data_IF_826935590484
#
_entry.id   IF_826935590484
#
_cell.length_a   1.000
_cell.length_b   1.000
_cell.length_c   1.000
_cell.angle_alpha   90.00
_cell.angle_beta   90.00
_cell.angle_gamma   90.00
#
_symmetry.space_group_name_H-M   'P 1'
#
loop_
_entity.id
_entity.type
_entity.pdbx_description
1 polymer ?
#
# COMPACT_ATOMS: atom_id res chain seq x y z
N UNK A 1 -6.14 6.89 -11.00
CA UNK A 1 -6.10 6.41 -9.97
C UNK A 1 -4.84 5.67 -9.19
N UNK A 2 -4.12 5.13 -10.33
CA UNK A 2 -2.90 3.95 -9.83
C UNK A 2 -1.91 5.15 -9.45
N UNK A 3 -2.01 6.78 -9.67
CA UNK A 3 -0.62 7.44 -9.90
C UNK A 3 0.12 7.61 -8.07
N UNK A 4 -1.19 7.85 -6.98
CA UNK A 4 -1.32 7.36 -5.63
C UNK A 4 -0.28 6.42 -5.37
N UNK A 5 -0.72 5.15 -5.55
CA UNK A 5 0.21 3.83 -5.08
C UNK A 5 1.49 4.03 -5.92
N UNK A 6 2.05 4.69 -7.15
CA UNK A 6 2.81 4.45 -7.47
C UNK A 6 3.73 5.05 -7.28
N UNK A 7 3.34 6.75 -6.25
CA UNK A 7 4.53 7.49 -6.14
C UNK A 7 4.70 7.31 -4.59
N UNK A 8 4.03 6.20 -3.78
CA UNK A 8 4.28 6.22 -3.03
C UNK A 8 5.08 4.47 -2.85
N UNK A 9 4.65 3.90 -3.56
CA UNK A 9 6.24 2.61 -4.24
C UNK A 9 7.33 3.83 -4.55
N UNK A 10 7.27 4.42 -5.29
CA UNK A 10 8.57 4.99 -5.77
C UNK A 10 9.24 6.08 -4.65
N UNK A 11 8.47 6.74 -3.70
CA UNK A 11 9.23 7.07 -2.33
C UNK A 11 9.61 5.63 -1.29
N UNK A 12 8.83 5.02 -1.77
CA UNK A 12 9.58 3.71 -0.62
C UNK A 12 10.56 3.38 -1.23
N UNK A 13 10.60 3.05 -2.53
CA UNK A 13 12.18 2.21 -3.27
C UNK A 13 13.32 3.48 -2.68
N UNK A 14 13.21 4.94 -3.38
CA UNK A 14 13.80 6.06 -2.70
C UNK A 14 14.13 5.76 -0.77
N UNK A 15 13.88 5.40 -0.50
CA UNK A 15 14.15 4.98 1.20
C UNK A 15 15.37 3.66 1.12
N UNK A 16 14.85 2.68 0.41
CA UNK A 16 15.13 1.22 0.45
C UNK A 16 16.64 1.56 -0.03
N UNK A 17 16.61 2.45 -1.32
CA UNK A 17 18.33 2.67 -1.77
C UNK A 17 19.36 3.61 -0.54
N UNK A 18 18.66 4.38 -0.25
CA UNK A 18 19.26 4.96 0.93
C UNK A 18 19.37 4.08 2.13
N UNK A 19 18.14 3.40 2.53
CA UNK A 19 18.99 2.09 3.75
C UNK A 19 19.51 1.07 3.55
N UNK A 20 20.19 1.29 2.15
CA UNK A 20 21.62 0.34 1.93
C UNK A 20 22.51 0.89 2.13
N UNK A 21 22.83 2.13 2.47
CA UNK A 21 24.02 3.11 3.20
C UNK A 21 23.96 2.76 4.39
N UNK A 22 22.94 2.36 5.39
CA UNK A 22 22.89 2.68 6.62
C UNK A 22 23.04 1.45 7.48
N UNK A 23 23.14 0.04 6.45
CA UNK A 23 23.23 -0.71 6.91
C UNK A 23 21.84 -2.71 6.55
N UNK A 24 21.86 -3.27 7.25
CA UNK A 24 21.13 -4.39 7.04
C UNK A 24 20.19 -4.76 7.43
N UNK A 25 20.06 -4.17 9.42
CA UNK A 25 18.66 -3.88 10.11
C UNK A 25 17.40 -3.03 9.59
N UNK A 26 17.98 -1.81 8.96
CA UNK A 26 16.54 -0.17 8.28
C UNK A 26 16.00 -1.44 6.97
N UNK A 27 16.98 -2.08 6.02
CA UNK A 27 16.75 -3.14 5.02
C UNK A 27 15.77 -3.98 5.71
N UNK A 28 15.99 -4.68 6.63
CA UNK A 28 15.10 -5.91 7.00
C UNK A 28 13.77 -5.58 7.04
N UNK A 29 13.78 -4.39 7.74
CA UNK A 29 12.78 -3.81 8.76
C UNK A 29 11.89 -3.38 7.56
N UNK A 30 12.07 -2.77 6.92
CA UNK A 30 11.78 -2.44 5.80
C UNK A 30 11.46 -3.38 4.81
N UNK A 31 11.93 -4.58 4.38
CA UNK A 31 11.19 -6.02 3.70
C UNK A 31 10.18 -6.29 4.62
N UNK A 32 10.47 -6.65 5.87
CA UNK A 32 9.55 -7.17 6.87
C UNK A 32 8.06 -6.57 6.68
N UNK A 33 8.41 -5.67 7.21
CA UNK A 33 6.83 -4.28 7.11
C UNK A 33 6.68 -4.58 5.95
N UNK A 34 6.97 -4.71 4.43
CA UNK A 34 6.42 -4.48 3.27
C UNK A 34 6.12 -6.09 2.95
N UNK A 35 6.59 -6.62 3.23
CA UNK A 35 5.90 -8.11 2.79
C UNK A 35 4.23 -8.27 3.59
N UNK A 36 5.05 -7.85 5.16
CA UNK A 36 2.97 -8.43 6.10
C UNK A 36 2.58 -7.25 5.45
N UNK A 37 2.38 -6.24 5.34
CA UNK A 37 1.75 -5.27 4.87
C UNK A 37 0.53 -5.63 3.25
N UNK A 38 1.78 -5.90 2.28
CA UNK A 38 1.32 -5.97 1.64
C UNK A 38 0.92 -7.56 1.36
N UNK A 39 0.92 -8.17 2.19
CA UNK A 39 0.01 -9.36 2.63
C UNK A 39 -1.30 -9.19 2.89
N UNK A 40 -1.27 -8.84 3.67
CA UNK A 40 -2.42 -8.00 4.92
C UNK A 40 -3.22 -7.33 3.44
N UNK A 41 -2.88 -6.69 2.35
CA UNK A 41 -3.54 -5.63 1.68
C UNK A 41 -3.74 -6.58 0.65
N UNK A 42 -3.50 -7.58 0.49
CA UNK A 42 -4.26 -8.75 -0.94
C UNK A 42 -5.31 -9.47 -0.16
N UNK A 43 -4.82 -10.15 0.99
CA UNK A 43 -5.88 -10.52 2.12
C UNK A 43 -7.31 -9.45 2.27
N UNK A 44 -7.14 -8.37 2.60
CA UNK A 44 -8.25 -7.22 2.68
C UNK A 44 -8.49 -6.54 1.44
N UNK A 45 -8.53 -7.05 0.53
CA UNK A 45 -8.58 -5.98 -1.26
C UNK A 45 -9.35 -5.74 -1.41
N UNK A 46 -10.15 -4.79 -1.76
CA UNK A 46 -11.20 -3.99 -2.06
C UNK A 46 -12.10 -4.58 -2.91
N UNK A 47 -13.37 -4.07 -1.87
CA UNK A 47 -14.61 -4.88 -2.86
C UNK A 47 -14.85 -3.95 -3.81
N UNK A 48 -15.09 -4.66 -4.99
CA UNK A 48 -15.92 -3.83 -6.17
C UNK A 48 -17.45 -4.44 -6.28
N UNK A 49 -18.30 -3.09 -6.63
CA UNK A 49 -19.72 -3.39 -6.92
C UNK A 49 -20.07 -3.27 -8.41
N UNK A 50 -19.15 -2.70 -9.04
CA UNK A 50 -19.39 -2.61 -10.37
C UNK A 50 -18.73 -1.60 -10.96
N UNK A 51 -18.06 -2.53 -12.34
CA UNK A 51 -16.82 -1.99 -13.17
C UNK A 51 -17.77 -1.45 -14.58
N UNK A 52 -16.90 0.22 -15.07
CA UNK A 52 -17.59 0.42 -16.42
C UNK A 52 -16.17 0.82 -16.68
N UNK A 53 -16.17 -0.21 -17.94
CA UNK A 53 -15.13 -0.12 -18.65
C UNK A 53 -14.99 0.97 -19.70
N UNK A 54 -16.30 1.15 -20.30
CA UNK A 54 -16.28 1.67 -21.50
C UNK A 54 -15.81 3.53 -20.50
N UNK A 55 -16.05 3.50 -19.60
CA UNK A 55 -15.54 4.94 -18.76
C UNK A 55 -14.42 4.85 -18.19
N UNK A 56 -13.98 3.45 -17.59
CA UNK A 56 -12.30 3.49 -17.05
C UNK A 56 -13.18 4.15 -15.68
N UNK A 57 -14.35 3.87 -15.11
CA UNK A 57 -14.77 4.12 -13.55
C UNK A 57 -15.48 2.63 -13.30
N UNK A 58 -14.49 2.34 -11.71
CA UNK A 58 -14.81 1.80 -10.85
C UNK A 58 -15.96 2.20 -9.88
N UNK A 59 -17.06 1.48 -9.44
CA UNK A 59 -17.99 1.43 -8.58
C UNK A 59 -17.39 0.62 -6.89
N UNK A 60 -17.41 1.56 -5.97
CA UNK A 60 -17.31 1.28 -4.64
C UNK A 60 -18.13 1.45 -4.04
N UNK A 61 -17.97 0.66 -2.40
CA UNK A 61 -19.03 0.76 -1.26
C UNK A 61 -18.13 2.21 -0.75
N UNK A 62 -18.85 3.77 -0.41
CA UNK A 62 -18.07 4.83 -0.15
C UNK A 62 -17.88 4.07 1.87
N UNK A 63 -16.79 4.30 1.98
CA UNK A 63 -16.48 4.08 3.00
C UNK A 63 -15.10 4.86 4.32
N UNK A 64 -15.22 5.62 5.47
CA UNK A 64 -14.40 6.31 5.78
C UNK A 64 -12.90 5.37 5.79
N UNK A 65 -12.71 4.02 5.51
CA UNK A 65 -11.31 3.51 5.29
C UNK A 65 -10.90 3.86 4.94
N UNK A 66 -10.26 4.64 3.58
CA UNK A 66 -9.43 5.27 2.65
C UNK A 66 -8.87 6.52 3.75
N UNK A 67 -9.89 6.94 4.06
CA UNK A 67 -9.59 8.07 4.72
C UNK A 67 -8.73 8.01 5.93
N UNK A 68 -9.40 7.12 7.09
CA UNK A 68 -8.52 6.56 8.27
C UNK A 68 -7.10 6.10 7.89
N UNK A 69 -6.89 5.40 7.22
CA UNK A 69 -5.78 5.07 6.72
C UNK A 69 -4.65 5.95 6.34
N UNK A 70 -5.35 7.03 5.60
CA UNK A 70 -4.28 8.15 4.90
C UNK A 70 -3.80 8.81 6.01
N UNK A 71 -4.65 9.07 6.62
CA UNK A 71 -4.42 9.80 8.13
C UNK A 71 -3.90 9.02 9.11
N UNK A 72 -3.76 7.87 9.18
CA UNK A 72 -2.75 6.96 10.07
C UNK A 72 -1.68 7.11 9.52
N UNK A 73 -1.40 6.61 8.29
CA UNK A 73 -0.13 6.93 7.14
C UNK A 73 0.83 8.04 7.31
N UNK A 74 -0.19 9.28 7.15
CA UNK A 74 0.56 10.24 7.28
C UNK A 74 0.77 10.90 8.34
N UNK A 75 0.21 10.17 10.31
CA UNK A 75 0.27 10.83 11.06
C UNK A 75 1.78 9.57 11.24
N UNK A 76 1.94 9.09 11.20
CA UNK A 76 3.12 7.64 11.26
C UNK A 76 4.32 8.59 10.79
N UNK A 77 4.30 8.62 9.41
CA UNK A 77 5.74 9.38 9.24
C UNK A 77 6.03 10.59 9.38
N UNK A 78 4.65 11.68 9.67
CA UNK A 78 5.42 12.58 10.25
C UNK A 78 5.81 12.57 11.83
N UNK A 79 5.19 11.53 12.19
CA UNK A 79 5.85 11.98 13.82
C UNK A 79 7.26 11.21 13.75
N UNK A 80 7.97 10.08 12.71
CA UNK A 80 8.84 9.73 12.42
C UNK A 80 9.91 11.18 11.80
N UNK A 81 9.16 11.76 10.55
CA UNK A 81 10.00 13.00 10.44
C UNK A 81 10.22 14.15 11.53
N UNK A 82 9.28 14.47 12.86
CA UNK A 82 9.37 14.94 14.03
C UNK A 82 11.22 14.69 14.46
N UNK A 83 10.23 13.07 15.16
CA UNK A 83 11.67 12.68 15.80
C UNK A 83 13.19 12.74 15.36
N UNK A 84 12.82 12.84 14.04
CA UNK A 84 14.69 12.56 13.47
C UNK A 84 15.36 14.26 13.10
N UNK A 85 14.03 15.15 13.08
CA UNK A 85 14.51 16.73 13.28
C UNK A 85 14.61 16.71 14.53
N UNK A 86 13.97 16.94 15.59
CA UNK A 86 14.18 16.65 17.09
C UNK A 86 15.26 15.72 17.69
N UNK A 87 16.24 15.00 16.62
CA UNK A 87 17.40 14.48 17.00
C UNK A 87 17.04 12.93 18.17
N UNK A 88 15.96 12.73 18.49
CA UNK A 88 15.34 11.50 19.68
C UNK A 88 16.24 10.80 19.51
N UNK A 89 16.95 10.11 20.67
CA UNK A 89 17.43 9.08 21.08
C UNK A 89 16.71 7.61 21.29
N UNK A 90 17.07 6.78 21.17
CA UNK A 90 18.10 6.76 20.28
C UNK A 90 18.20 6.32 18.83
N UNK A 91 18.80 6.89 18.27
CA UNK A 91 18.99 7.65 16.60
C UNK A 91 18.45 6.33 15.71
N UNK A 92 19.24 4.61 16.21
CA UNK A 92 19.48 3.82 15.37
C UNK A 92 17.26 3.14 15.21
N UNK A 93 16.68 3.19 16.64
CA UNK A 93 15.66 2.70 16.44
C UNK A 93 14.54 4.14 15.72
N UNK A 94 14.72 4.93 16.01
CA UNK A 94 14.04 6.26 14.95
C UNK A 94 14.08 5.76 13.24
N UNK A 95 15.35 5.28 13.06
CA UNK A 95 15.84 4.84 11.59
C UNK A 95 14.98 3.42 11.38
N UNK A 96 15.25 2.50 12.02
CA UNK A 96 14.60 1.37 11.72
C UNK A 96 13.05 1.61 12.25
N UNK A 97 12.67 2.48 12.85
CA UNK A 97 10.92 2.90 12.80
C UNK A 97 10.66 3.42 11.50
N UNK A 98 11.24 4.18 10.91
CA UNK A 98 11.05 5.22 10.10
C UNK A 98 11.28 4.12 8.65
N UNK A 99 12.33 3.15 8.79
CA UNK A 99 12.19 2.24 7.21
C UNK A 99 10.74 1.37 7.15
N UNK A 100 10.64 1.05 8.65
CA UNK A 100 9.60 -0.25 8.75
C UNK A 100 8.18 0.49 8.23
N UNK A 101 7.99 2.12 8.91
CA UNK A 101 6.51 3.03 7.92
C UNK A 101 6.68 2.98 7.21
N UNK A 102 7.85 3.05 5.90
CA UNK A 102 7.91 3.11 4.61
C UNK A 102 7.98 1.76 4.05
N UNK A 103 8.16 1.16 4.60
CA UNK A 103 8.25 -0.23 3.94
C UNK A 103 6.66 -0.69 4.00
N UNK A 104 6.19 -0.97 5.17
CA UNK A 104 4.43 -0.97 5.73
C UNK A 104 3.53 -0.32 4.63
N UNK A 105 4.09 1.08 4.57
CA UNK A 105 3.45 1.99 3.72
C UNK A 105 3.73 1.43 1.74
N UNK A 106 4.36 1.53 1.69
CA UNK A 106 5.00 0.72 -0.01
C UNK A 106 4.21 -0.46 -0.24
N UNK A 107 4.48 -1.13 0.91
CA UNK A 107 3.98 -2.99 0.75
C UNK A 107 2.25 -3.12 0.57
N UNK A 108 1.49 -2.25 2.02
CA UNK A 108 0.36 -2.28 1.40
C UNK A 108 -0.33 -1.59 0.28
N UNK A 109 -0.02 -0.43 -0.41
CA UNK A 109 -0.75 0.55 -1.83
C UNK A 109 -0.06 -0.52 -2.80
N UNK A 110 1.24 -1.12 -2.69
CA UNK A 110 1.12 -1.85 -4.00
C UNK A 110 0.56 -3.23 -3.80
N UNK A 111 0.37 -4.08 -2.44
CA UNK A 111 -0.81 -4.83 -2.70
C UNK A 111 -2.18 -4.74 -2.74
N UNK A 112 -2.40 -3.54 -2.37
CA UNK A 112 -3.91 -3.08 -2.67
C UNK A 112 -4.07 -2.93 -3.93
N UNK A 113 -3.24 -2.50 -4.81
CA UNK A 113 -3.40 -1.80 -6.36
C UNK A 113 -3.12 -3.22 -7.57
N UNK A 114 -2.06 -4.56 -6.43
CA UNK A 114 -2.40 -5.55 -7.46
C UNK A 114 -3.59 -6.03 -7.26
N UNK A 115 -4.29 -6.45 -5.77
CA UNK A 115 -5.64 -6.76 -5.73
C UNK A 115 -6.27 -6.51 -6.49
N UNK A 116 -6.65 -4.97 -6.60
CA UNK A 116 -7.43 -4.11 -7.62
C UNK A 116 -7.69 -4.52 -8.47
N UNK A 117 -6.24 -4.61 -9.82
CA UNK A 117 -6.25 -4.88 -11.26
C UNK A 117 -6.13 -6.30 -10.99
N UNK A 118 -6.41 -7.12 -10.34
CA UNK A 118 -6.48 -8.85 -10.20
C UNK A 118 -8.03 -8.52 -10.72
N UNK A 119 -8.59 -8.15 -9.32
CA UNK A 119 -10.14 -7.96 -9.02
C UNK A 119 -10.44 -7.12 -10.50
N UNK A 120 -10.15 -6.39 -11.27
CA UNK A 120 -11.23 -5.73 -12.28
C UNK A 120 -10.76 -6.37 -13.38
N UNK A 121 -9.42 -7.48 -13.59
CA UNK A 121 -8.94 -8.24 -14.66
C UNK A 121 -10.21 -9.08 -14.66
N UNK A 122 -11.03 -10.46 -13.04
CA UNK A 122 -11.67 -11.15 -13.00
C UNK A 122 -13.15 -11.02 -12.98
N UNK A 123 -13.35 -9.79 -13.14
CA UNK A 123 -14.75 -9.28 -13.04
C UNK A 123 -15.73 -9.54 -14.41
N UNK A 124 -15.22 -10.06 -15.47
CA UNK A 124 -15.20 -10.35 -16.94
C UNK A 124 -15.75 -11.35 -16.82
N UNK A 125 -14.87 -12.64 -16.11
CA UNK A 125 -15.07 -13.61 -16.49
C UNK A 125 -16.25 -14.90 -15.92
N UNK A 126 -16.50 -13.84 -14.81
CA UNK A 126 -17.60 -14.26 -13.89
C UNK A 126 -19.04 -13.51 -14.63
N UNK A 127 -19.36 -12.68 -15.72
CA UNK A 127 -20.35 -12.44 -15.68
C UNK A 127 -20.07 -13.22 -16.93
N UNK A 128 -19.38 -13.46 -17.75
CA UNK A 128 -19.58 -14.55 -19.24
C UNK A 128 -19.90 -15.89 -18.80
N UNK A 129 -19.59 -16.49 -17.58
CA UNK A 129 -19.81 -18.02 -16.94
C UNK A 129 -21.14 -17.90 -16.51
N UNK A 130 -21.63 -16.21 -15.87
CA UNK A 130 -23.51 -16.75 -15.81
C UNK A 130 -24.00 -16.35 -16.74
N UNK A 131 -23.92 -15.75 -18.30
CA UNK A 131 -25.06 -15.73 -19.50
C UNK A 131 -24.73 -17.13 -19.71
N UNK A 132 -23.55 -17.72 -20.17
CA UNK A 132 -23.54 -19.09 -20.67
C UNK A 132 -24.83 -20.32 -19.97
N UNK A 133 -24.38 -20.28 -18.54
CA UNK A 133 -25.69 -20.93 -17.51
C UNK A 133 -27.29 -20.71 -17.70
N UNK A 134 -27.75 -19.66 -18.42
CA UNK A 134 -28.86 -19.29 -18.94
C UNK A 134 -29.59 -19.32 -20.20
N UNK A 135 -28.51 -20.21 -20.83
CA UNK A 135 -28.95 -20.41 -22.42
C UNK A 135 -29.18 -21.78 -22.41
#
# INVERSE_FOLDING_TARGET
MLIVPLVFFLMGLSRLVLALDHGLEPLMAWLVAAILFGALALWRGPKLLAVDRARGVVTRPGSAGPLTRNVTVFSLQYGVAVATAMKLEPHAAVAIIGHAVSGASAGYFSGWAAMLLRRYRNFDRDENTGTANRA
#
